data_IF_510022823468
#
_entry.id   IF_510022823468
#
_cell.length_a   1.000
_cell.length_b   1.000
_cell.length_c   1.000
_cell.angle_alpha   90.00
_cell.angle_beta   90.00
_cell.angle_gamma   90.00
#
_symmetry.space_group_name_H-M   'P 1'
#
loop_
_entity.id
_entity.type
_entity.pdbx_description
1 polymer ?
#
# COMPACT_ATOMS: atom_id res chain seq x y z
N UNK A 1 -4.39 -12.31 -25.93
CA UNK A 1 -5.13 -12.58 -24.77
C UNK A 1 -5.68 -11.16 -24.08
N UNK A 2 -7.02 -10.74 -24.29
CA UNK A 2 -7.47 -9.62 -23.63
C UNK A 2 -7.16 -9.90 -22.35
N UNK A 3 -6.89 -9.30 -21.14
CA UNK A 3 -7.02 -9.65 -19.78
C UNK A 3 -7.91 -8.66 -19.42
N UNK A 4 -9.04 -8.76 -19.53
CA UNK A 4 -9.97 -7.26 -19.12
C UNK A 4 -10.45 -8.27 -17.61
N UNK A 5 -9.57 -7.34 -16.82
CA UNK A 5 -9.84 -7.46 -15.11
C UNK A 5 -11.17 -6.89 -14.38
N UNK A 6 -11.67 -6.11 -15.13
CA UNK A 6 -12.79 -5.50 -14.91
C UNK A 6 -14.35 -6.06 -15.59
N UNK A 7 -14.87 -5.79 -15.69
CA UNK A 7 -16.19 -6.44 -16.30
C UNK A 7 -17.60 -6.33 -15.49
N UNK A 8 -18.26 -5.22 -15.57
CA UNK A 8 -19.96 -4.61 -15.48
C UNK A 8 -20.36 -4.84 -16.23
N UNK A 9 -21.75 -5.27 -15.22
CA UNK A 9 -23.34 -5.22 -15.65
C UNK A 9 -23.87 -4.14 -15.67
N UNK A 10 -23.85 -3.34 -14.77
CA UNK A 10 -24.77 -2.47 -13.80
C UNK A 10 -23.31 -0.91 -14.20
N UNK A 11 -23.63 -0.33 -15.64
CA UNK A 11 -23.03 1.01 -16.18
C UNK A 11 -23.26 2.02 -14.89
N UNK A 12 -23.72 1.86 -14.06
CA UNK A 12 -24.27 3.07 -12.99
C UNK A 12 -23.14 2.78 -12.36
N UNK A 13 -23.05 1.94 -11.99
CA UNK A 13 -22.18 1.50 -10.35
C UNK A 13 -21.27 2.05 -11.00
N UNK A 14 -20.11 1.57 -12.22
CA UNK A 14 -19.14 1.74 -12.53
C UNK A 14 -18.90 3.48 -12.87
N UNK A 15 -20.52 4.19 -13.28
CA UNK A 15 -20.11 5.27 -13.46
C UNK A 15 -19.95 6.04 -12.49
N UNK A 16 -20.33 5.47 -11.33
CA UNK A 16 -20.25 6.22 -9.49
C UNK A 16 -18.77 5.86 -9.23
N UNK A 17 -17.93 4.73 -9.76
CA UNK A 17 -17.06 4.44 -9.38
C UNK A 17 -15.84 5.03 -9.88
N UNK A 18 -16.17 5.93 -10.51
CA UNK A 18 -15.40 6.75 -12.14
C UNK A 18 -15.50 8.19 -11.65
N UNK A 19 -16.37 8.49 -10.62
CA UNK A 19 -17.22 9.88 -10.33
C UNK A 19 -15.85 10.18 -8.96
N UNK A 20 -15.12 11.19 -9.04
CA UNK A 20 -14.57 12.09 -7.95
C UNK A 20 -15.81 12.89 -7.46
N UNK A 21 -15.59 13.32 -6.04
CA UNK A 21 -16.41 14.57 -5.43
C UNK A 21 -16.24 15.93 -6.52
N UNK A 22 -15.17 16.17 -6.91
CA UNK A 22 -15.35 17.08 -7.30
C UNK A 22 -16.02 17.32 -8.59
N UNK A 23 -16.41 15.85 -9.32
CA UNK A 23 -16.82 16.21 -10.41
C UNK A 23 -18.40 16.35 -9.84
N UNK A 24 -19.00 15.48 -9.74
CA UNK A 24 -20.21 15.62 -8.90
C UNK A 24 -20.79 16.86 -8.46
N UNK A 25 -19.98 17.95 -7.54
CA UNK A 25 -19.82 19.11 -7.20
C UNK A 25 -19.83 20.08 -8.30
N UNK A 26 -19.29 20.33 -9.00
CA UNK A 26 -19.03 20.85 -10.66
C UNK A 26 -20.16 20.51 -11.00
N UNK A 27 -20.74 19.56 -11.38
CA UNK A 27 -22.27 19.09 -12.04
C UNK A 27 -23.24 19.83 -11.29
N UNK A 28 -23.24 19.90 -9.98
CA UNK A 28 -24.47 20.18 -8.99
C UNK A 28 -24.42 21.60 -9.22
N UNK A 29 -23.21 22.75 -9.30
CA UNK A 29 -23.43 24.30 -9.47
C UNK A 29 -23.56 24.10 -10.71
N UNK A 30 -23.64 23.22 -11.93
CA UNK A 30 -23.92 24.44 -13.12
C UNK A 30 -25.06 23.43 -13.40
N UNK A 31 -25.77 22.79 -13.18
CA UNK A 31 -26.77 22.14 -13.54
C UNK A 31 -28.02 22.36 -12.24
N UNK A 32 -27.67 22.52 -11.25
CA UNK A 32 -28.61 23.16 -10.10
C UNK A 32 -29.14 22.04 -9.29
N UNK A 33 -28.86 20.43 -10.06
CA UNK A 33 -29.14 19.37 -9.47
C UNK A 33 -28.32 18.62 -9.12
N UNK A 34 -28.29 17.42 -8.23
CA UNK A 34 -27.47 16.39 -8.09
C UNK A 34 -27.07 15.65 -8.94
N UNK A 35 -25.67 15.07 -9.37
CA UNK A 35 -25.43 14.34 -10.09
C UNK A 35 -26.06 13.01 -9.91
N UNK A 36 -26.80 12.24 -11.25
CA UNK A 36 -27.40 10.57 -11.14
C UNK A 36 -26.71 9.75 -10.49
N UNK A 37 -25.47 9.68 -10.58
CA UNK A 37 -25.04 8.40 -10.45
C UNK A 37 -24.24 8.49 -8.74
N UNK A 38 -24.13 9.73 -8.56
CA UNK A 38 -23.30 9.97 -7.21
C UNK A 38 -21.71 9.97 -7.65
N UNK A 39 -21.18 9.50 -6.42
CA UNK A 39 -19.19 9.96 -6.20
C UNK A 39 -18.72 8.50 -6.02
N UNK A 40 -17.60 8.76 -5.86
CA UNK A 40 -17.22 7.17 -5.30
C UNK A 40 -16.57 7.27 -3.89
N UNK A 41 -16.91 8.53 -2.71
CA UNK A 41 -16.53 8.29 -1.55
C UNK A 41 -16.41 7.01 -0.61
N UNK A 42 -17.58 6.65 -1.06
CA UNK A 42 -17.93 5.36 -0.19
C UNK A 42 -17.72 4.26 -0.79
N UNK A 43 -17.29 4.01 -2.17
CA UNK A 43 -16.90 2.76 -2.73
C UNK A 43 -15.35 2.51 -2.14
N UNK A 44 -14.78 4.02 -2.58
CA UNK A 44 -13.39 3.84 -1.93
C UNK A 44 -12.88 2.89 -0.54
N UNK A 45 -14.06 3.63 0.58
CA UNK A 45 -13.83 3.06 1.90
C UNK A 45 -13.89 1.35 2.04
N UNK A 46 -14.63 1.03 1.46
CA UNK A 46 -14.95 -0.50 1.01
C UNK A 46 -13.92 -1.13 0.06
N UNK A 47 -13.31 -0.47 -0.96
CA UNK A 47 -12.49 -1.14 -1.61
C UNK A 47 -11.19 -1.38 -0.83
N UNK A 48 -11.02 0.02 0.13
CA UNK A 48 -9.99 -0.30 0.87
C UNK A 48 -9.52 -1.64 1.89
N UNK A 49 -11.23 -2.04 2.49
CA UNK A 49 -11.16 -3.18 3.19
C UNK A 49 -11.19 -4.48 2.42
N UNK A 50 -11.83 -4.18 1.38
CA UNK A 50 -11.37 -5.66 0.42
C UNK A 50 -9.83 -5.51 -0.06
N UNK A 51 -9.24 -4.95 -0.46
CA UNK A 51 -7.66 -4.98 -0.64
C UNK A 51 -7.10 -5.55 0.62
N UNK A 52 -7.31 -4.98 1.69
CA UNK A 52 -6.59 -5.52 2.85
C UNK A 52 -7.16 -6.44 3.57
N UNK A 53 -8.64 -6.99 2.79
CA UNK A 53 -8.57 -8.52 3.30
C UNK A 53 -7.79 -9.24 2.62
N UNK A 54 -7.97 -9.71 1.26
CA UNK A 54 -7.58 -10.11 0.55
C UNK A 54 -6.04 -10.16 0.27
N UNK A 55 -5.28 -8.61 0.51
CA UNK A 55 -3.65 -9.11 1.20
C UNK A 55 -3.64 -9.72 2.26
N UNK A 56 -4.67 -10.14 3.27
CA UNK A 56 -3.87 -10.55 4.68
C UNK A 56 -3.98 -11.89 4.61
N UNK A 57 -5.51 -12.60 3.63
CA UNK A 57 -5.52 -13.69 3.25
C UNK A 57 -4.93 -14.39 2.48
N UNK A 58 -4.59 -13.97 1.61
CA UNK A 58 -3.38 -14.27 0.61
C UNK A 58 -1.96 -14.67 1.51
N UNK A 59 -1.69 -13.60 2.32
CA UNK A 59 -0.34 -14.06 3.42
C UNK A 59 -0.59 -15.14 3.97
N UNK A 60 -1.85 -14.86 4.66
CA UNK A 60 -2.29 -16.13 5.31
C UNK A 60 -2.35 -17.82 4.89
N UNK A 61 -2.50 -17.47 3.96
CA UNK A 61 -2.69 -19.53 3.45
C UNK A 61 -1.60 -19.40 2.27
N UNK A 62 -0.34 -18.51 2.23
CA UNK A 62 0.84 -18.87 2.09
C UNK A 62 1.85 -19.01 3.07
N UNK A 63 1.20 -19.83 4.68
CA UNK A 63 1.88 -19.41 5.29
C UNK A 63 2.07 -18.73 6.41
N UNK A 64 2.51 -17.28 6.43
CA UNK A 64 2.51 -16.09 7.29
C UNK A 64 1.65 -15.54 7.74
N UNK A 65 2.11 -15.49 8.99
CA UNK A 65 3.65 -14.58 9.85
C UNK A 65 4.22 -16.32 10.18
N UNK A 66 5.67 -16.13 9.53
CA UNK A 66 6.74 -17.38 9.65
C UNK A 66 8.06 -17.17 10.35
N UNK A 67 8.43 -17.78 11.83
CA UNK A 67 9.51 -17.35 11.92
C UNK A 67 10.55 -17.50 11.43
N UNK A 68 10.96 -18.63 10.56
CA UNK A 68 11.52 -18.86 9.50
C UNK A 68 12.17 -17.78 8.21
N UNK A 69 10.66 -17.12 8.23
CA UNK A 69 10.93 -15.84 6.63
C UNK A 69 10.84 -14.38 7.37
N UNK A 70 11.01 -13.26 6.53
CA UNK A 70 11.32 -12.13 7.56
C UNK A 70 10.52 -11.57 7.92
N UNK A 71 9.03 -11.85 7.35
CA UNK A 71 7.43 -12.28 8.09
C UNK A 71 7.16 -12.52 9.41
N UNK A 72 7.77 -12.46 10.71
CA UNK A 72 8.02 -12.94 11.52
C UNK A 72 6.65 -12.92 12.15
N UNK A 73 5.99 -12.24 12.56
CA UNK A 73 4.93 -11.28 13.30
C UNK A 73 3.62 -10.82 13.24
N UNK A 74 2.64 -11.46 13.66
CA UNK A 74 1.10 -10.47 12.92
C UNK A 74 1.40 -9.04 12.48
N UNK A 75 2.64 -8.34 13.51
CA UNK A 75 2.60 -6.76 12.96
C UNK A 75 3.44 -6.50 11.91
N UNK A 76 4.56 -7.43 11.95
CA UNK A 76 4.89 -7.26 10.18
C UNK A 76 4.22 -7.70 9.13
N UNK A 77 3.14 -7.89 9.29
CA UNK A 77 1.85 -8.19 8.25
C UNK A 77 1.47 -6.85 8.05
N UNK A 78 0.44 -6.37 9.01
CA UNK A 78 0.05 -4.78 9.11
C UNK A 78 1.00 -3.49 8.64
N UNK A 79 2.59 -3.93 9.08
CA UNK A 79 3.64 -2.95 8.62
C UNK A 79 3.69 -2.99 7.23
N UNK A 80 3.49 -4.17 6.48
CA UNK A 80 3.74 -4.85 5.10
C UNK A 80 2.72 -4.18 4.35
N UNK A 81 1.66 -4.72 4.65
CA UNK A 81 0.21 -4.10 3.93
C UNK A 81 0.23 -2.42 4.24
N UNK A 82 0.46 -1.64 5.11
CA UNK A 82 0.21 -0.29 5.22
C UNK A 82 1.52 0.19 4.01
N UNK A 83 2.26 -0.59 4.45
CA UNK A 83 3.33 0.46 3.08
C UNK A 83 3.52 -0.16 1.46
N UNK A 84 2.56 -1.52 1.26
CA UNK A 84 2.58 -2.02 0.10
C UNK A 84 1.08 -1.93 -0.64
N UNK A 85 0.16 -1.44 0.27
CA UNK A 85 -1.35 -0.65 -0.28
C UNK A 85 -1.12 1.20 -0.19
N UNK A 86 -0.29 1.53 -0.28
CA UNK A 86 0.00 2.83 0.48
C UNK A 86 -0.70 3.42 -0.93
N UNK A 87 -0.72 4.69 -1.14
CA UNK A 87 -1.67 5.63 -2.00
C UNK A 87 -1.03 6.01 -3.35
N UNK A 88 0.76 5.93 -3.00
CA UNK A 88 1.36 5.86 -4.36
C UNK A 88 1.71 4.10 -5.24
N UNK A 89 1.60 3.21 -4.69
CA UNK A 89 1.60 2.15 -5.26
C UNK A 89 0.50 1.64 -5.68
N UNK A 90 -0.94 2.44 -5.01
CA UNK A 90 -2.32 2.23 -5.91
C UNK A 90 -2.24 3.12 -6.59
N UNK A 91 -1.90 3.99 -7.02
CA UNK A 91 -1.97 5.08 -8.30
C UNK A 91 -0.92 4.90 -9.43
N UNK A 92 -0.09 4.44 -8.97
CA UNK A 92 1.07 3.71 -9.76
C UNK A 92 0.43 2.30 -10.68
N UNK A 93 -0.32 1.77 -10.39
CA UNK A 93 -1.00 0.62 -10.45
C UNK A 93 -2.21 0.89 -12.10
N UNK A 94 -2.93 2.00 -10.51
CA UNK A 94 -4.03 2.71 -11.46
C UNK A 94 -3.52 3.34 -12.99
N UNK A 95 -2.16 3.50 -12.89
CA UNK A 95 -1.98 3.96 -14.52
C UNK A 95 -1.89 3.35 -15.42
N UNK A 96 -0.83 2.12 -14.68
CA UNK A 96 -0.87 0.45 -15.44
C UNK A 96 -2.10 0.49 -16.12
N UNK A 97 -3.26 0.44 -14.92
CA UNK A 97 -4.48 -0.09 -15.90
C UNK A 97 -5.53 1.52 -16.63
N UNK A 98 -4.88 2.64 -17.07
CA UNK A 98 -5.38 3.61 -17.59
C UNK A 98 -6.46 4.34 -16.80
N UNK A 99 -6.76 3.98 -15.52
CA UNK A 99 -8.09 4.73 -14.72
C UNK A 99 -7.40 6.25 -15.18
N UNK A 100 -5.82 7.05 -15.49
CA UNK A 100 -6.35 8.43 -15.83
C UNK A 100 -6.91 9.01 -16.72
N UNK A 101 -7.48 8.15 -17.85
CA UNK A 101 -8.26 8.51 -19.30
C UNK A 101 -9.52 8.20 -18.98
N UNK A 102 -9.90 7.30 -17.91
CA UNK A 102 -12.04 7.60 -17.88
C UNK A 102 -11.83 8.08 -16.24
N UNK A 103 -11.12 8.27 -15.44
CA UNK A 103 -11.58 8.97 -14.01
C UNK A 103 -12.28 10.56 -14.31
N UNK A 104 -13.92 10.81 -13.68
CA UNK A 104 -14.26 12.21 -13.77
C UNK A 104 -14.18 13.18 -12.76
N UNK A 105 -13.17 14.04 -13.16
CA UNK A 105 -12.68 15.04 -11.65
C UNK A 105 -13.09 16.18 -12.64
N UNK A 106 -14.20 16.22 -13.26
CA UNK A 106 -14.76 17.45 -13.87
C UNK A 106 -14.18 18.15 -15.12
N UNK A 107 -13.72 20.06 -15.09
CA UNK A 107 -13.04 20.63 -15.51
C UNK A 107 -11.83 20.86 -15.31
N UNK A 108 -11.24 20.04 -13.73
CA UNK A 108 -10.13 20.33 -13.52
C UNK A 108 -9.21 18.83 -14.04
N UNK A 109 -8.98 18.87 -15.06
CA UNK A 109 -8.26 17.93 -15.86
C UNK A 109 -6.58 17.34 -15.61
N UNK A 110 -6.31 18.27 -14.80
CA UNK A 110 -4.91 18.73 -14.42
C UNK A 110 -4.63 17.09 -13.11
N UNK A 111 -5.93 16.73 -12.48
CA UNK A 111 -6.06 16.16 -11.21
C UNK A 111 -6.35 14.32 -11.71
N UNK A 112 -6.47 14.44 -13.09
CA UNK A 112 -6.59 12.41 -14.02
C UNK A 112 -5.51 12.52 -13.42
N UNK A 113 -4.06 12.79 -13.44
CA UNK A 113 -2.91 12.28 -12.60
C UNK A 113 -2.63 12.43 -11.26
N UNK A 114 -3.65 13.17 -10.46
CA UNK A 114 -2.90 13.28 -8.98
C UNK A 114 -3.46 11.73 -8.05
N UNK A 115 -2.11 11.51 -7.51
CA UNK A 115 -1.80 10.05 -6.96
C UNK A 115 -2.99 9.87 -5.66
N UNK A 116 -3.68 10.61 -5.18
CA UNK A 116 -4.93 10.16 -4.29
C UNK A 116 -5.71 10.03 -5.05
N UNK A 117 -6.74 10.70 -5.76
CA UNK A 117 -7.74 10.16 -7.09
C UNK A 117 -7.52 9.24 -7.83
N UNK A 118 -6.05 8.47 -8.32
CA UNK A 118 -5.69 7.54 -8.80
C UNK A 118 -6.14 6.17 -7.95
N UNK A 119 -5.96 6.31 -6.98
CA UNK A 119 -5.41 5.20 -6.14
C UNK A 119 -7.16 5.29 -5.36
N UNK A 120 -7.85 6.25 -5.24
CA UNK A 120 -9.03 6.07 -4.79
C UNK A 120 -9.81 5.69 -5.88
N UNK A 121 -9.70 5.72 -6.98
CA UNK A 121 -10.71 5.72 -8.10
C UNK A 121 -10.29 3.94 -8.36
N UNK A 122 -8.88 3.47 -8.22
CA UNK A 122 -8.59 2.39 -7.90
C UNK A 122 -9.66 1.19 -7.16
N UNK A 123 -9.35 1.76 -5.71
CA UNK A 123 -10.20 1.06 -4.82
C UNK A 123 -11.83 1.24 -5.00
N UNK A 124 -12.19 2.39 -5.80
CA UNK A 124 -13.87 2.09 -5.83
C UNK A 124 -14.34 1.22 -6.62
N UNK A 125 -13.61 0.98 -7.86
CA UNK A 125 -13.41 0.15 -8.99
C UNK A 125 -13.82 -1.10 -8.63
N UNK A 126 -12.86 -1.69 -7.53
CA UNK A 126 -12.80 -2.72 -6.86
C UNK A 126 -13.76 -3.16 -5.98
N UNK A 127 -14.19 -2.05 -5.23
CA UNK A 127 -15.75 -2.04 -4.63
C UNK A 127 -17.20 -1.98 -5.47
N UNK A 128 -16.92 -1.35 -6.77
CA UNK A 128 -17.77 -1.58 -7.81
C UNK A 128 -18.29 -2.92 -8.56
N UNK A 129 -17.23 -3.55 -8.76
CA UNK A 129 -17.11 -5.02 -8.88
C UNK A 129 -17.51 -5.77 -7.66
N UNK A 130 -17.42 -5.72 -6.73
CA UNK A 130 -18.17 -6.73 -5.56
C UNK A 130 -20.02 -6.23 -5.36
N UNK A 131 -19.94 -4.75 -5.87
CA UNK A 131 -21.46 -4.67 -5.79
C UNK A 131 -22.31 -5.44 -7.26
N UNK A 132 -21.64 -4.85 -8.23
CA UNK A 132 -22.06 -5.08 -9.70
C UNK A 132 -21.93 -7.09 -9.85
N UNK A 133 -21.20 -7.83 -8.94
CA UNK A 133 -21.34 -9.29 -9.07
C UNK A 133 -22.27 -9.59 -8.34
N UNK A 134 -23.06 -9.11 -7.53
CA UNK A 134 -24.15 -10.00 -6.47
C UNK A 134 -23.28 -9.92 -5.65
N UNK A 135 -21.82 -9.41 -4.71
CA UNK A 135 -21.39 -9.71 -3.59
C UNK A 135 -20.89 -10.68 -3.76
N UNK A 136 -19.96 -11.39 -4.66
CA UNK A 136 -19.65 -12.52 -5.23
C UNK A 136 -17.94 -12.04 -4.92
N UNK A 137 -17.03 -13.19 -3.75
CA UNK A 137 -16.36 -13.19 -3.38
C UNK A 137 -14.73 -13.59 -3.55
N UNK A 138 -15.72 -14.75 -4.54
CA UNK A 138 -14.99 -15.78 -5.28
C UNK A 138 -14.50 -14.93 -6.95
N UNK A 139 -15.49 -14.80 -7.31
CA UNK A 139 -14.96 -13.59 -8.72
C UNK A 139 -14.06 -12.64 -7.86
N UNK A 140 -14.72 -11.91 -6.92
CA UNK A 140 -13.31 -10.42 -6.61
C UNK A 140 -12.48 -10.93 -6.49
N UNK A 141 -12.29 -12.15 -5.72
CA UNK A 141 -10.59 -12.72 -5.62
C UNK A 141 -9.91 -12.72 -6.80
N UNK A 142 -10.62 -13.22 -7.77
CA UNK A 142 -9.97 -13.29 -8.98
C UNK A 142 -9.20 -11.92 -9.90
N UNK A 143 -10.23 -10.73 -9.47
CA UNK A 143 -10.30 -9.28 -10.04
C UNK A 143 -9.08 -8.97 -9.02
N UNK A 144 -9.13 -9.19 -7.57
CA UNK A 144 -8.16 -8.65 -7.08
C UNK A 144 -6.87 -8.98 -6.87
N UNK A 145 -6.44 -10.34 -7.16
CA UNK A 145 -5.08 -10.88 -6.84
C UNK A 145 -4.16 -10.93 -8.49
N UNK A 146 -4.41 -10.21 -9.75
CA UNK A 146 -3.35 -9.62 -10.11
C UNK A 146 -3.13 -8.46 -9.73
N UNK A 147 -4.12 -7.65 -8.95
CA UNK A 147 -3.36 -6.28 -8.69
C UNK A 147 -2.87 -6.30 -7.22
N UNK A 148 -2.88 -7.65 -6.46
CA UNK A 148 -2.10 -7.95 -5.38
C UNK A 148 -0.65 -8.34 -5.83
N UNK A 149 -0.85 -8.83 -6.81
CA UNK A 149 0.60 -9.44 -7.65
C UNK A 149 1.47 -8.31 -7.61
N UNK A 150 0.93 -7.35 -8.55
CA UNK A 150 1.72 -6.12 -8.67
C UNK A 150 2.00 -5.03 -7.50
N UNK A 151 1.43 -5.47 -6.69
CA UNK A 151 1.60 -5.08 -5.16
C UNK A 151 2.61 -5.34 -4.68
N UNK A 152 3.37 -6.60 -4.61
CA UNK A 152 3.68 -8.00 -4.13
C UNK A 152 5.36 -7.59 -4.82
N UNK A 153 4.79 -7.52 -5.96
CA UNK A 153 6.30 -6.95 -7.37
C UNK A 153 6.81 -5.91 -7.11
N UNK A 154 6.01 -4.98 -6.73
CA UNK A 154 6.58 -3.45 -6.20
C UNK A 154 7.14 -3.84 -4.68
N UNK A 155 7.05 -4.70 -4.00
CA UNK A 155 7.79 -5.25 -2.88
C UNK A 155 8.73 -5.99 -3.43
N UNK A 156 9.61 -6.61 -3.75
CA UNK A 156 10.52 -7.37 -4.31
C UNK A 156 11.32 -6.73 -4.25
N UNK A 157 12.95 -7.17 -3.61
CA UNK A 157 14.00 -6.45 -3.20
C UNK A 157 14.02 -5.70 -1.98
N UNK A 158 12.75 -5.81 -1.58
CA UNK A 158 12.56 -4.93 0.04
C UNK A 158 13.15 -6.01 1.33
N UNK A 159 14.21 -6.51 1.88
CA UNK A 159 14.48 -6.78 2.84
C UNK A 159 13.86 -6.13 4.58
N UNK A 160 13.21 -6.96 4.94
CA UNK A 160 12.51 -6.48 5.93
C UNK A 160 12.92 -5.87 7.26
N UNK A 161 14.69 -5.70 7.09
CA UNK A 161 15.26 -4.97 7.19
C UNK A 161 14.99 -3.43 7.40
N UNK A 162 14.53 -3.44 6.12
CA UNK A 162 13.62 -1.79 5.57
C UNK A 162 12.49 -1.70 6.24
N UNK A 163 11.83 -2.52 6.66
CA UNK A 163 10.28 -2.65 6.90
C UNK A 163 10.10 -2.32 8.33
N UNK A 164 11.25 -2.82 9.39
CA UNK A 164 11.36 -1.58 10.44
C UNK A 164 12.32 -0.14 9.89
N UNK A 165 11.44 0.82 9.96
CA UNK A 165 11.27 1.61 10.65
C UNK A 165 10.11 2.63 10.83
N UNK A 166 9.38 2.89 11.63
CA UNK A 166 8.98 3.96 12.70
C UNK A 166 10.57 3.92 13.48
N UNK A 167 10.66 4.93 13.32
CA UNK A 167 12.11 4.98 14.22
C UNK A 167 12.34 5.21 15.76
N UNK A 168 10.95 5.46 15.75
CA UNK A 168 10.32 5.51 17.16
C UNK A 168 10.19 3.87 17.79
N UNK A 169 9.03 3.18 17.12
CA UNK A 169 8.83 2.35 17.37
C UNK A 169 9.56 0.92 17.66
N UNK A 170 10.68 1.27 16.32
CA UNK A 170 11.64 0.41 16.40
C UNK A 170 12.71 0.44 17.73
N UNK A 171 12.73 1.95 18.09
CA UNK A 171 13.81 2.28 19.63
C UNK A 171 12.84 1.56 20.93
N UNK A 172 11.64 1.99 20.52
CA UNK A 172 10.85 1.23 21.80
C UNK A 172 10.88 -0.06 22.04
N UNK A 173 10.47 -0.87 20.84
CA UNK A 173 10.74 -2.41 20.76
C UNK A 173 12.18 -3.08 21.41
N UNK A 174 13.16 -2.23 21.00
CA UNK A 174 14.91 -2.30 21.57
C UNK A 174 14.80 -2.23 22.64
N UNK A 175 14.25 -1.22 22.97
CA UNK A 175 14.82 -0.65 24.64
C UNK A 175 13.76 -1.85 25.31
N UNK A 176 12.27 -2.24 24.88
CA UNK A 176 11.58 -3.00 26.31
C UNK A 176 12.11 -4.16 25.86
N UNK A 177 12.82 -4.75 24.95
CA UNK A 177 13.57 -6.24 24.95
C UNK A 177 14.81 -6.49 25.55
N UNK A 178 15.02 -5.28 25.69
CA UNK A 178 16.73 -5.59 25.94
C UNK A 178 17.21 -5.03 27.63
N UNK A 179 15.80 -4.26 28.10
CA UNK A 179 16.29 -3.41 29.49
C UNK A 179 14.79 -3.10 29.64
N UNK A 180 14.67 -3.04 30.87
CA UNK A 180 14.05 -2.29 31.77
C UNK A 180 13.78 -1.00 32.09
N UNK A 181 14.61 -0.08 30.47
CA UNK A 181 14.40 1.01 30.93
C UNK A 181 13.64 1.83 30.33
N UNK A 182 13.23 3.53 30.59
CA UNK A 182 11.90 4.00 30.00
C UNK A 182 12.96 5.19 29.94
N UNK A 183 12.47 5.25 28.41
CA UNK A 183 13.02 6.77 27.52
C UNK A 183 12.00 7.55 27.59
N UNK A 184 12.75 8.93 28.11
CA UNK A 184 12.36 10.28 28.18
C UNK A 184 12.44 11.22 26.63
N UNK A 185 11.57 11.50 26.23
CA UNK A 185 11.29 12.36 25.29
C UNK A 185 11.23 13.97 25.09
N UNK A 186 11.96 14.79 25.20
CA UNK A 186 11.41 16.44 25.27
C UNK A 186 11.12 16.96 24.44
N UNK A 187 10.50 18.06 23.77
CA UNK A 187 10.25 18.56 22.18
C UNK A 187 10.15 20.46 23.20
N UNK A 188 11.33 20.88 22.62
CA UNK A 188 11.14 22.21 22.47
C UNK A 188 11.37 22.95 21.30
N UNK A 189 10.75 24.24 21.08
CA UNK A 189 10.35 25.29 19.73
C UNK A 189 10.68 26.14 19.86
N UNK A 190 11.37 27.15 18.83
CA UNK A 190 11.36 28.63 18.92
C UNK A 190 11.51 28.82 18.15
N UNK A 191 10.84 30.21 17.63
CA UNK A 191 10.80 31.00 16.13
C UNK A 191 11.85 31.45 16.00
N UNK A 192 12.30 31.09 14.43
CA UNK A 192 14.36 31.91 13.98
C UNK A 192 13.64 32.52 12.74
N UNK A 193 14.59 34.00 12.75
CA UNK A 193 14.38 34.76 11.55
C UNK A 193 15.51 34.90 10.55
N UNK A 194 16.04 33.48 10.49
CA UNK A 194 17.64 33.35 9.86
C UNK A 194 17.20 32.73 8.36
N UNK A 195 16.54 32.77 7.90
CA UNK A 195 16.16 32.78 6.46
C UNK A 195 14.89 33.48 6.02
N UNK A 196 15.56 34.30 4.93
CA UNK A 196 15.02 34.88 3.73
C UNK A 196 13.86 36.22 4.66
N UNK A 197 14.11 36.63 5.53
CA UNK A 197 12.86 37.22 6.02
C UNK A 197 11.40 36.92 6.98
N UNK A 198 11.41 35.85 6.82
CA UNK A 198 10.41 35.04 7.22
C UNK A 198 10.21 34.20 8.67
N UNK A 199 9.71 34.35 9.41
CA UNK A 199 9.78 33.85 10.58
C UNK A 199 9.45 31.76 10.36
N UNK A 200 10.39 31.26 10.84
CA UNK A 200 10.42 29.52 10.96
C UNK A 200 10.35 28.96 12.33
N UNK A 201 9.78 27.96 12.36
CA UNK A 201 9.39 27.26 13.38
C UNK A 201 10.37 26.36 13.32
N UNK A 202 11.85 26.14 14.43
CA UNK A 202 12.97 25.22 14.72
C UNK A 202 12.33 24.68 16.15
N UNK A 203 12.30 23.24 15.73
CA UNK A 203 11.99 22.34 16.56
C UNK A 203 13.68 21.66 17.45
N UNK A 204 13.85 21.58 18.80
CA UNK A 204 14.79 20.70 19.10
C UNK A 204 14.05 19.64 19.62
N UNK A 205 14.12 18.47 19.61
CA UNK A 205 14.16 17.45 20.15
C UNK A 205 15.30 16.53 20.90
N UNK A 206 14.89 15.99 21.97
CA UNK A 206 16.01 15.35 22.78
C UNK A 206 14.89 14.36 23.64
N UNK A 207 16.24 13.40 23.49
CA UNK A 207 15.51 11.73 23.46
C UNK A 207 16.99 11.04 24.60
N UNK A 208 16.97 10.90 25.90
CA UNK A 208 17.64 10.36 27.30
C UNK A 208 17.11 9.07 27.36
N UNK A 209 18.00 8.19 27.52
CA UNK A 209 17.73 6.84 27.51
C UNK A 209 18.79 6.95 29.55
N UNK A 210 18.29 6.84 30.46
CA UNK A 210 18.99 7.83 31.85
C UNK A 210 19.99 8.08 31.50
N UNK A 211 21.54 7.35 31.98
CA UNK A 211 22.60 7.64 31.99
C UNK A 211 22.90 7.09 30.76
N UNK A 212 22.84 6.17 30.21
CA UNK A 212 23.67 5.82 29.26
C UNK A 212 23.56 6.29 27.46
N UNK A 213 22.34 7.55 27.77
CA UNK A 213 22.60 7.76 26.26
C UNK A 213 21.39 8.98 26.22
N UNK A 214 22.10 10.02 25.37
CA UNK A 214 21.48 11.26 24.98
C UNK A 214 21.73 11.94 23.74
N UNK A 215 20.91 12.20 23.53
CA UNK A 215 20.87 13.01 21.73
C UNK A 215 19.62 13.96 21.50
N UNK A 216 20.28 14.77 21.12
CA UNK A 216 19.13 16.02 20.88
C UNK A 216 19.83 16.54 19.18
N UNK A 217 18.47 17.18 18.52
CA UNK A 217 18.65 17.43 17.36
C UNK A 217 17.18 18.40 17.11
N UNK A 218 17.60 19.17 16.31
CA UNK A 218 17.28 20.16 15.35
C UNK A 218 16.93 20.07 14.57
N UNK A 219 15.73 20.55 13.82
CA UNK A 219 15.17 20.81 12.47
C UNK A 219 13.16 21.88 12.28
N UNK A 220 13.19 22.27 10.89
CA UNK A 220 12.19 22.78 11.17
C UNK A 220 10.52 21.96 10.71
N UNK A 221 10.72 20.38 10.73
CA UNK A 221 9.68 20.06 10.94
C UNK A 221 10.01 18.62 12.10
N UNK A 222 8.71 19.18 12.97
CA UNK A 222 8.69 18.60 14.04
C UNK A 222 8.66 16.81 13.89
N UNK A 223 8.09 16.38 13.06
CA UNK A 223 7.79 14.35 13.07
C UNK A 223 9.33 14.31 12.29
N UNK A 224 9.58 14.69 11.26
CA UNK A 224 11.19 14.46 10.61
C UNK A 224 12.42 14.60 11.70
N UNK A 225 12.26 15.93 12.58
CA UNK A 225 13.36 15.72 13.47
C UNK A 225 13.21 14.44 14.55
N UNK A 226 12.05 14.18 15.02
CA UNK A 226 11.83 13.19 16.10
C UNK A 226 11.81 12.09 15.49
N UNK A 227 12.17 11.53 14.55
CA UNK A 227 12.40 10.31 13.56
C UNK A 227 13.92 10.39 13.41
N UNK A 228 14.49 11.20 13.03
CA UNK A 228 15.97 11.34 13.15
C UNK A 228 16.66 11.05 14.18
N UNK A 229 16.01 11.55 15.58
CA UNK A 229 16.81 11.33 16.65
C UNK A 229 16.53 10.24 17.38
N UNK A 230 15.06 9.54 17.15
CA UNK A 230 14.98 7.69 17.01
C UNK A 230 16.20 7.12 16.50
N UNK A 231 16.04 7.46 15.23
CA UNK A 231 17.25 6.59 14.16
C UNK A 231 18.95 5.98 14.75
N UNK A 232 18.80 7.39 15.35
CA UNK A 232 20.39 7.69 16.11
C UNK A 232 20.34 7.30 16.97
N UNK A 233 19.43 7.22 17.96
CA UNK A 233 19.49 6.44 19.44
C UNK A 233 19.57 5.37 19.29
N UNK A 234 18.73 4.83 18.69
CA UNK A 234 18.91 2.98 18.09
C UNK A 234 20.21 2.20 17.67
N UNK A 235 20.72 3.35 16.44
CA UNK A 235 21.80 2.73 16.10
C UNK A 235 23.24 2.86 16.59
N UNK A 236 22.73 4.05 18.07
CA UNK A 236 24.13 4.03 18.96
C UNK A 236 23.84 2.56 20.04
N UNK A 237 22.82 2.36 20.14
CA UNK A 237 22.57 1.35 21.17
C UNK A 237 22.80 -0.04 20.76
N UNK A 238 22.42 -0.08 19.60
CA UNK A 238 22.93 -1.59 18.87
C UNK A 238 24.80 -1.70 18.93
N UNK A 239 25.15 -0.29 18.61
CA UNK A 239 26.61 -0.59 18.52
C UNK A 239 27.26 -0.49 20.13
N UNK A 240 26.68 -0.11 21.49
CA UNK A 240 27.26 -0.58 22.39
C UNK A 240 26.92 -1.92 22.49
N UNK A 241 25.89 -2.72 22.22
CA UNK A 241 25.56 -3.92 22.46
C UNK A 241 26.81 -4.83 21.81
N UNK A 242 27.26 -4.47 20.69
CA UNK A 242 27.82 -5.33 20.11
C UNK A 242 29.50 -4.92 20.72
N UNK A 243 29.67 -4.22 21.33
CA UNK A 243 30.79 -3.34 22.10
C UNK A 243 31.10 -4.51 22.93
N UNK A 244 29.56 -4.74 23.57
CA UNK A 244 29.74 -5.43 25.06
C UNK A 244 30.03 -7.02 24.56
N UNK A 245 29.31 -7.34 23.37
CA UNK A 245 29.75 -9.27 23.50
C UNK A 245 31.01 -9.02 22.82
N UNK A 246 31.84 -8.45 21.94
CA UNK A 246 33.19 -8.52 21.85
C UNK A 246 34.40 -8.13 22.96
N UNK A 247 33.71 -7.49 23.75
CA UNK A 247 34.57 -7.86 24.85
C UNK A 247 34.16 -8.99 25.62
N UNK A 248 33.04 -9.54 25.79
CA UNK A 248 33.06 -11.35 26.19
C UNK A 248 33.62 -12.27 25.68
N UNK A 249 33.51 -12.15 24.70
CA UNK A 249 34.05 -13.19 23.81
C UNK A 249 36.22 -13.42 23.57
N UNK A 250 36.49 -11.85 23.93
CA UNK A 250 38.08 -11.87 23.81
C UNK A 250 38.23 -11.81 25.76
N UNK A 251 37.80 -11.97 27.02
CA UNK A 251 37.83 -12.61 28.17
C UNK A 251 37.59 -13.97 28.21
N UNK A 252 36.93 -14.52 26.55
CA UNK A 252 36.78 -16.31 27.26
C UNK A 252 38.14 -17.02 26.35
N UNK A 253 38.49 -16.19 25.21
CA UNK A 253 39.79 -17.03 24.76
C UNK A 253 41.19 -17.24 25.25
N UNK A 254 41.31 -16.65 26.58
CA UNK A 254 42.52 -17.43 27.59
C UNK A 254 42.35 -18.43 28.14
N UNK A 255 41.03 -19.47 27.84
CA UNK A 255 41.14 -20.73 28.65
C UNK A 255 41.60 -21.74 27.69
N UNK A 256 42.13 -22.38 27.37
CA UNK A 256 42.62 -23.69 26.51
C UNK A 256 42.70 -23.67 25.06
N UNK A 257 43.72 -24.93 24.63
CA UNK A 257 43.90 -24.95 23.35
C UNK A 257 42.98 -25.65 22.33
N UNK A 258 43.40 -25.66 20.78
CA UNK A 258 43.13 -25.86 19.80
C UNK A 258 42.77 -27.75 19.59
N UNK A 259 41.79 -27.89 18.79
CA UNK A 259 41.91 -29.04 17.65
C UNK A 259 41.13 -28.49 16.56
N UNK A 260 41.43 -28.97 15.31
CA UNK A 260 41.12 -28.70 13.98
C UNK A 260 39.68 -29.88 13.41
N UNK A 261 39.14 -29.71 12.96
CA UNK A 261 38.28 -30.15 11.72
C UNK A 261 37.00 -30.02 11.02
N UNK A 262 36.67 -29.56 9.78
CA UNK A 262 35.91 -30.29 8.41
C UNK A 262 34.41 -30.01 8.95
N UNK A 263 33.91 -29.42 8.39
CA UNK A 263 33.20 -29.08 6.79
C UNK A 263 31.76 -28.80 6.97
N UNK A 264 31.06 -28.29 6.02
CA UNK A 264 29.66 -28.80 5.13
C UNK A 264 28.87 -27.71 5.38
N UNK A 265 29.34 -26.20 3.97
CA UNK A 265 28.41 -26.66 2.65
C UNK A 265 27.23 -26.66 3.10
N UNK A 266 25.95 -25.88 2.97
CA UNK A 266 25.36 -25.91 2.58
C UNK A 266 24.44 -24.47 2.29
N UNK A 267 24.18 -24.53 0.99
CA UNK A 267 23.47 -23.29 0.10
C UNK A 267 21.71 -22.85 0.11
N UNK A 268 21.74 -21.45 0.30
CA UNK A 268 20.07 -21.05 0.74
C UNK A 268 20.03 -20.91 -0.74
N UNK A 269 19.10 -21.41 -1.43
CA UNK A 269 18.31 -20.91 -2.28
C UNK A 269 17.22 -19.90 -2.27
N UNK A 270 17.04 -18.52 -2.81
CA UNK A 270 16.13 -17.15 -2.22
C UNK A 270 15.22 -18.19 -3.57
N UNK A 271 13.85 -18.63 -3.32
CA UNK A 271 12.87 -18.48 -3.77
C UNK A 271 12.21 -17.51 -4.22
N UNK A 272 12.21 -17.12 -5.13
CA UNK A 272 11.45 -15.63 -5.64
C UNK A 272 9.51 -15.79 -5.47
N UNK A 273 8.78 -14.84 -4.65
CA UNK A 273 7.37 -15.08 -4.26
C UNK A 273 6.46 -15.16 -5.75
N UNK A 274 7.38 -15.28 -7.34
CA UNK A 274 6.70 -15.08 -8.28
C UNK A 274 6.51 -16.54 -8.90
N UNK A 275 7.43 -17.41 -8.43
CA UNK A 275 7.31 -18.62 -9.18
C UNK A 275 5.98 -19.39 -9.03
N UNK A 276 5.18 -19.24 -8.18
CA UNK A 276 4.38 -20.25 -7.60
C UNK A 276 3.07 -20.03 -8.12
N UNK A 277 2.77 -18.85 -9.22
CA UNK A 277 1.86 -17.79 -9.88
C UNK A 277 0.73 -18.54 -11.19
N UNK A 278 1.82 -19.58 -11.94
CA UNK A 278 1.43 -20.08 -12.93
C UNK A 278 0.78 -21.81 -13.03
N UNK A 279 0.17 -22.35 -11.62
CA UNK A 279 -0.28 -23.36 -11.90
C UNK A 279 -1.24 -23.73 -10.78
N UNK A 280 -2.87 -23.00 -11.02
CA UNK A 280 -4.05 -23.64 -11.13
C UNK A 280 -4.94 -23.06 -11.73
N UNK A 281 -4.76 -23.45 -12.96
CA UNK A 281 -6.09 -23.75 -13.92
C UNK A 281 -6.51 -24.64 -14.81
N UNK A 282 -6.80 -25.69 -14.20
CA UNK A 282 -7.92 -26.69 -15.09
C UNK A 282 -8.73 -27.90 -14.62
N UNK A 283 -9.94 -27.67 -14.94
CA UNK A 283 -11.02 -28.38 -15.58
C UNK A 283 -11.89 -27.87 -15.88
N UNK A 284 -12.76 -27.49 -17.26
CA UNK A 284 -14.04 -27.85 -18.13
C UNK A 284 -15.66 -27.48 -17.30
N UNK A 285 -16.22 -26.73 -17.92
CA UNK A 285 -17.72 -26.89 -18.51
C UNK A 285 -17.98 -26.29 -19.55
N UNK A 286 -18.92 -27.28 -20.85
CA UNK A 286 -18.86 -26.80 -22.03
C UNK A 286 -20.45 -26.27 -22.18
N UNK A 287 -20.85 -25.32 -23.88
CA UNK A 287 -21.69 -25.19 -24.26
C UNK A 287 -22.78 -24.08 -23.82
N UNK A 288 -23.62 -23.49 -24.57
CA UNK A 288 -24.01 -23.30 -25.67
C UNK A 288 -23.97 -21.96 -26.55
N UNK A 289 -24.28 -21.77 -27.86
CA UNK A 289 -24.38 -20.51 -28.56
C UNK A 289 -25.88 -20.26 -28.67
N UNK A 290 -26.28 -19.12 -29.26
CA UNK A 290 -27.23 -18.69 -30.46
C UNK A 290 -27.39 -17.40 -29.79
N UNK A 291 -28.07 -17.09 -31.68
CA UNK A 291 -27.82 -15.55 -32.51
C UNK A 291 -29.33 -14.43 -32.32
N UNK A 292 -28.88 -13.44 -32.91
CA UNK A 292 -29.37 -12.38 -33.55
C UNK A 292 -31.10 -11.83 -32.59
N UNK A 293 -30.98 -10.82 -33.08
CA UNK A 293 -32.21 -9.82 -32.53
C UNK A 293 -32.07 -8.65 -32.57
N UNK A 294 -32.55 -7.43 -34.00
CA UNK A 294 -32.44 -6.33 -34.11
C UNK A 294 -33.79 -5.16 -33.88
N UNK A 295 -33.37 -3.92 -33.73
CA UNK A 295 -34.25 -2.87 -33.90
C UNK A 295 -35.51 -2.36 -33.69
N UNK A 296 -36.11 -1.51 -32.67
CA UNK A 296 -35.46 0.06 -32.70
C UNK A 296 -36.69 0.62 -31.72
N UNK A 297 -35.83 1.55 -30.99
CA UNK A 297 -37.19 2.96 -30.52
C UNK A 297 -36.43 3.82 -29.30
N UNK A 298 -35.36 4.50 -29.44
CA UNK A 298 -35.57 6.13 -29.55
C UNK A 298 -36.34 6.74 -28.94
N UNK A 299 -36.09 7.98 -27.99
CA UNK A 299 -35.20 8.84 -27.97
C UNK A 299 -35.23 9.57 -26.87
N UNK A 300 -34.91 8.79 -25.66
CA UNK A 300 -34.56 9.47 -24.45
C UNK A 300 -33.40 8.96 -23.65
N UNK A 301 -33.01 8.00 -24.11
CA UNK A 301 -31.41 7.56 -23.55
C UNK A 301 -30.44 8.09 -24.02
N UNK A 302 -30.25 8.65 -25.04
CA UNK A 302 -29.20 8.78 -25.82
C UNK A 302 -28.35 9.75 -25.23
N UNK A 303 -28.62 10.51 -23.99
CA UNK A 303 -27.27 11.27 -23.18
C UNK A 303 -26.98 10.20 -21.67
N UNK A 304 -27.17 8.99 -21.85
CA UNK A 304 -26.75 8.00 -20.81
C UNK A 304 -25.97 6.81 -21.34
N UNK A 305 -26.51 6.09 -23.12
CA UNK A 305 -26.40 5.62 -23.83
C UNK A 305 -24.67 6.18 -24.01
N UNK A 306 -24.58 7.35 -24.28
CA UNK A 306 -23.68 8.09 -24.63
C UNK A 306 -22.38 7.83 -23.71
N UNK A 307 -22.71 8.02 -22.28
CA UNK A 307 -21.42 7.91 -21.31
C UNK A 307 -21.65 5.96 -21.21
N UNK A 308 -22.25 5.25 -21.15
CA UNK A 308 -22.55 3.67 -21.12
C UNK A 308 -21.43 3.41 -21.90
N UNK A 309 -21.88 3.92 -23.56
CA UNK A 309 -21.10 3.29 -24.77
C UNK A 309 -19.44 4.02 -25.00
N UNK A 310 -19.48 5.60 -24.21
CA UNK A 310 -17.76 6.16 -24.02
C UNK A 310 -17.08 4.86 -23.09
N UNK A 311 -17.61 4.77 -22.10
CA UNK A 311 -16.90 3.60 -20.95
C UNK A 311 -16.65 2.13 -21.51
N UNK A 312 -17.64 1.40 -22.16
CA UNK A 312 -17.55 0.57 -23.05
C UNK A 312 -16.70 0.62 -24.16
N UNK A 313 -16.50 1.99 -25.28
CA UNK A 313 -16.02 1.98 -26.24
C UNK A 313 -14.59 2.34 -25.83
N UNK A 314 -14.25 2.72 -24.63
CA UNK A 314 -12.88 3.16 -23.58
C UNK A 314 -12.04 1.84 -23.15
N UNK A 315 -13.27 0.99 -22.98
CA UNK A 315 -12.86 -0.91 -21.90
C UNK A 315 -12.62 -2.03 -22.99
N UNK A 316 -12.92 -1.37 -24.44
CA UNK A 316 -13.02 -2.31 -26.00
C UNK A 316 -11.37 -1.42 -26.45
N UNK A 317 -11.15 -0.22 -26.15
CA UNK A 317 -10.21 0.64 -26.92
C UNK A 317 -9.02 0.72 -26.37
N UNK A 318 -9.10 0.07 -24.96
CA UNK A 318 -8.14 0.58 -23.36
C UNK A 318 -7.79 -1.28 -23.10
N UNK A 319 -8.66 -2.17 -23.68
CA UNK A 319 -8.69 -3.57 -23.13
C UNK A 319 -7.61 -3.79 -21.83
N UNK A 320 -8.06 -3.60 -20.76
CA UNK A 320 -7.77 -3.41 -19.22
C UNK A 320 -7.89 -4.66 -18.38
#
# INVERSE_FOLDING_TARGET
>A
MNNKIFSFQNTNTLAQALTNKIHELEYQSKKGTKYPFGNNEDFVGIGQMILEFFFSDYLIQRGYPNKDSQIKKSSDLVLLRQRLLSERNLADIAIMYKIDNIVQVGNQISLKKNPKILAETLKSIIAAQYYDSGFDLDHLREVVQPILKQVLDKGQGVPIIELKQNPKSAFLEFVNGCTNLKPKVSVEWKKDTTQNGNPINVYQVQLELNNILSITRMGINKRNTEQIVYREALQKLKQIQQKQLHSQEQQNQQTQPLKIKTQDKESIQEITILDELDTSVMEQSQFYSLSDLKDDDLNLLENQRTLGQKVESLLEQFAL
#
